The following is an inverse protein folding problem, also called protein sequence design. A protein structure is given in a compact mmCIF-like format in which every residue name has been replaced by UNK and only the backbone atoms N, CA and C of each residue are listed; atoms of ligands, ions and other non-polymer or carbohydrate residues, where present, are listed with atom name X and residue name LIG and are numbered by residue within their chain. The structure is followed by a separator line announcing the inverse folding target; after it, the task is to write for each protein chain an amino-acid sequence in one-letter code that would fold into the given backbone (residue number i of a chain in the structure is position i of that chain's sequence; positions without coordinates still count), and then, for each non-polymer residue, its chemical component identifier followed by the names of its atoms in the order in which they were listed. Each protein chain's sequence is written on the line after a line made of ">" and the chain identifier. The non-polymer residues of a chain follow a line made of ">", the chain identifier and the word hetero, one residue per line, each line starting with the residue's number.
data_IF_367218083586
#
_entry.id   IF_367218083586
#
_cell.length_a   1.000
_cell.length_b   1.000
_cell.length_c   1.000
_cell.angle_alpha   90.00
_cell.angle_beta   90.00
_cell.angle_gamma   90.00
#
_symmetry.space_group_name_H-M   'P 1'
#
loop_
_entity.id
_entity.type
_entity.pdbx_description
1 polymer ?
#
# COMPACT_ATOMS: atom_id res chain seq x y z
N UNK A 1 6.64 -14.44 13.04
CA UNK A 1 7.44 -14.23 11.56
C UNK A 1 7.51 -12.81 10.83
N UNK A 2 8.36 -12.33 10.79
CA UNK A 2 8.50 -10.92 9.67
C UNK A 2 8.11 -11.53 8.50
N UNK A 3 7.48 -10.00 7.72
CA UNK A 3 7.83 -10.52 5.52
C UNK A 3 8.70 -10.50 5.58
N UNK A 4 10.27 -10.15 6.02
CA UNK A 4 11.47 -10.69 6.00
C UNK A 4 11.45 -12.25 5.98
N UNK A 5 11.59 -12.60 6.92
CA UNK A 5 11.17 -14.07 7.04
C UNK A 5 10.79 -15.41 6.11
N UNK A 6 9.71 -14.47 5.57
CA UNK A 6 8.91 -14.87 5.00
C UNK A 6 8.84 -15.43 2.97
N UNK A 7 9.73 -13.81 3.15
CA UNK A 7 10.36 -13.10 1.69
C UNK A 7 11.52 -14.20 1.41
N UNK A 8 12.76 -14.55 2.55
CA UNK A 8 13.95 -15.27 2.59
C UNK A 8 14.88 -13.93 2.73
N UNK A 9 14.98 -12.88 3.18
CA UNK A 9 15.26 -11.90 3.01
C UNK A 9 16.09 -11.21 4.68
N UNK A 10 17.34 -10.87 4.46
CA UNK A 10 17.88 -10.41 5.73
C UNK A 10 16.72 -9.02 6.15
N UNK A 11 16.80 -9.48 7.85
CA UNK A 11 15.92 -8.38 8.16
C UNK A 11 16.86 -7.27 8.86
N UNK A 12 16.63 -6.03 8.40
CA UNK A 12 17.25 -4.60 8.37
C UNK A 12 16.80 -3.70 9.66
N UNK A 13 16.88 -2.76 9.73
CA UNK A 13 16.56 -1.63 10.42
C UNK A 13 15.42 -0.82 9.63
N UNK A 14 14.51 -0.94 9.89
CA UNK A 14 13.73 0.34 8.84
C UNK A 14 13.68 1.41 9.56
N UNK A 15 14.96 2.76 8.90
CA UNK A 15 14.62 4.13 9.74
C UNK A 15 13.27 4.75 9.80
N UNK A 16 12.74 4.07 8.88
CA UNK A 16 10.97 5.15 8.83
C UNK A 16 9.98 4.32 9.98
N UNK A 17 10.31 2.58 10.01
CA UNK A 17 9.13 2.05 11.42
C UNK A 17 10.01 2.99 12.83
N UNK A 18 10.85 2.79 12.76
CA UNK A 18 11.48 4.08 13.55
C UNK A 18 10.96 5.43 13.82
N UNK A 19 10.57 5.71 13.17
CA UNK A 19 10.11 7.53 12.71
C UNK A 19 8.74 7.29 13.31
N UNK A 20 8.01 6.12 12.54
CA UNK A 20 6.56 5.48 13.09
C UNK A 20 6.16 5.49 14.55
N UNK A 21 7.41 4.65 14.93
CA UNK A 21 6.84 4.41 16.18
C UNK A 21 7.33 5.79 17.15
N UNK A 22 8.06 6.67 17.02
CA UNK A 22 8.40 7.84 17.62
C UNK A 22 6.99 8.80 17.50
N UNK A 23 6.52 8.55 16.57
CA UNK A 23 5.07 9.13 16.30
C UNK A 23 3.69 8.39 16.99
N UNK A 24 4.20 7.10 17.80
CA UNK A 24 3.16 6.24 17.94
C UNK A 24 2.32 5.50 17.66
N UNK A 25 3.20 4.84 16.49
CA UNK A 25 3.02 3.54 15.72
C UNK A 25 3.90 2.82 15.90
N UNK A 26 3.48 2.31 17.07
CA UNK A 26 4.36 0.97 17.42
C UNK A 26 4.23 -0.29 16.90
N UNK A 27 2.49 -0.83 16.86
CA UNK A 27 2.17 -1.59 16.06
C UNK A 27 1.89 -1.58 15.09
N UNK A 28 1.72 -2.63 13.96
CA UNK A 28 1.27 -2.68 12.34
C UNK A 28 -0.51 -1.92 12.10
N UNK A 29 -1.15 -2.41 13.28
CA UNK A 29 -2.75 -1.86 13.32
C UNK A 29 -3.09 -0.58 13.58
N UNK A 30 -1.71 0.34 14.16
CA UNK A 30 -1.57 1.20 14.29
C UNK A 30 -1.48 2.32 12.99
N UNK A 31 -0.23 1.48 12.08
CA UNK A 31 -0.31 2.22 10.55
C UNK A 31 -1.32 1.98 9.73
N UNK A 32 -2.18 0.51 10.12
CA UNK A 32 -3.62 0.51 9.31
C UNK A 32 -4.88 1.61 9.76
N UNK A 33 -4.63 1.74 10.91
CA UNK A 33 -5.78 2.89 11.89
C UNK A 33 -5.61 4.19 11.17
N UNK A 34 -4.28 4.45 10.71
CA UNK A 34 -3.89 5.83 10.11
C UNK A 34 -4.86 5.63 8.82
N UNK A 35 -4.08 4.55 8.25
CA UNK A 35 -4.20 4.82 6.55
C UNK A 35 -5.80 4.51 6.28
N UNK A 36 -6.61 3.80 7.57
CA UNK A 36 -8.63 3.84 7.47
C UNK A 36 -8.78 5.55 7.90
N UNK A 37 -7.99 5.84 8.46
CA UNK A 37 -8.06 7.51 8.99
C UNK A 37 -8.28 8.26 7.52
N UNK A 38 -6.99 7.62 6.39
CA UNK A 38 -6.63 8.58 5.27
C UNK A 38 -7.61 8.29 4.38
N UNK A 39 -8.50 7.87 4.61
CA UNK A 39 -9.86 7.32 3.50
C UNK A 39 -9.41 6.01 3.13
N UNK A 40 -9.07 4.83 3.84
CA UNK A 40 -8.92 3.33 2.93
C UNK A 40 -10.17 2.09 3.91
N UNK A 41 -11.15 3.08 3.99
CA UNK A 41 -12.35 2.56 4.23
C UNK A 41 -12.67 1.28 4.21
N UNK A 42 -12.44 0.72 2.95
CA UNK A 42 -12.53 -0.58 2.71
C UNK A 42 -12.02 -1.29 3.42
N UNK A 43 -11.40 -1.07 4.79
CA UNK A 43 -10.53 -2.01 5.40
C UNK A 43 -10.84 -1.55 6.55
N UNK A 44 -11.77 -0.80 7.11
CA UNK A 44 -12.17 -0.94 8.30
C UNK A 44 -13.05 -1.69 8.98
N UNK A 45 -12.30 -1.89 10.05
CA UNK A 45 -13.03 -3.18 11.07
C UNK A 45 -13.54 -3.35 12.10
N UNK A 46 -14.40 -3.79 13.00
CA UNK A 46 -14.68 -3.41 14.19
C UNK A 46 -14.08 -3.24 15.61
N UNK A 47 -12.80 -4.24 15.22
CA UNK A 47 -11.90 -4.12 16.34
C UNK A 47 -10.33 -3.13 16.08
N UNK A 48 -10.90 -2.12 15.08
CA UNK A 48 -10.02 -1.43 14.62
C UNK A 48 -9.33 -0.16 16.08
N UNK A 49 -7.97 -0.29 16.09
CA UNK A 49 -7.73 0.79 17.41
C UNK A 49 -7.78 2.10 16.56
N UNK A 50 -7.61 3.16 18.02
CA UNK A 50 -8.19 4.46 17.39
C UNK A 50 -6.98 4.99 16.74
N UNK A 51 -6.85 6.05 15.46
CA UNK A 51 -5.99 6.43 14.52
C UNK A 51 -4.87 7.07 15.43
N UNK A 52 -3.93 7.25 15.29
CA UNK A 52 -3.23 8.08 16.60
C UNK A 52 -2.97 9.36 15.66
N UNK A 53 -3.37 10.18 15.89
CA UNK A 53 -3.35 11.84 15.91
C UNK A 53 -1.96 12.21 15.05
N UNK A 54 -1.55 11.86 14.04
CA UNK A 54 -0.22 12.23 13.20
C UNK A 54 -0.82 12.98 11.79
N UNK A 55 -0.59 14.14 11.87
CA UNK A 55 -1.30 14.96 10.29
C UNK A 55 0.24 14.09 9.18
N UNK A 56 -0.88 14.57 7.94
CA UNK A 56 0.05 13.97 6.60
C UNK A 56 1.83 15.16 6.52
N UNK A 57 1.66 15.91 7.18
CA UNK A 57 2.77 16.98 7.13
C UNK A 57 4.22 15.79 8.11
N UNK A 58 3.62 15.73 9.01
CA UNK A 58 4.47 14.56 9.78
C UNK A 58 4.99 13.30 9.42
N UNK A 59 4.12 12.71 9.06
CA UNK A 59 3.67 11.25 8.06
C UNK A 59 3.47 10.94 7.00
N UNK A 60 3.69 11.23 5.54
CA UNK A 60 2.81 11.26 4.55
C UNK A 60 1.89 10.08 3.81
N UNK A 61 1.72 9.95 3.02
CA UNK A 61 1.01 9.42 2.34
C UNK A 61 2.07 7.76 1.71
N UNK A 62 3.11 8.48 1.19
CA UNK A 62 4.40 7.74 0.64
C UNK A 62 4.78 6.82 1.74
N UNK A 63 5.23 7.79 2.57
CA UNK A 63 5.66 7.08 3.76
C UNK A 63 4.54 6.13 4.70
N UNK A 64 3.32 6.40 4.51
CA UNK A 64 2.35 5.47 4.93
C UNK A 64 2.43 4.12 4.16
N UNK A 65 2.51 4.23 3.16
CA UNK A 65 2.70 2.65 1.75
C UNK A 65 3.21 2.49 2.05
N UNK A 66 4.58 2.53 2.09
CA UNK A 66 5.77 2.04 2.63
C UNK A 66 6.09 1.22 4.07
N UNK A 67 5.42 2.36 4.95
CA UNK A 67 5.78 1.67 6.18
C UNK A 67 4.53 0.38 6.56
N UNK A 68 3.59 0.29 5.77
CA UNK A 68 2.64 -0.79 5.76
C UNK A 68 3.21 -1.82 4.89
N UNK A 69 4.36 -1.79 3.68
CA UNK A 69 4.38 -2.56 2.80
C UNK A 69 6.39 -3.16 3.04
N UNK A 70 6.12 -2.57 4.53
CA UNK A 70 7.94 -2.87 5.14
C UNK A 70 7.87 -4.22 5.34
N UNK A 71 9.39 -5.08 4.88
CA UNK A 71 9.95 -6.23 5.21
C UNK A 71 9.94 -6.44 6.50
N UNK A 72 10.04 -5.14 7.52
CA UNK A 72 10.07 -5.35 8.48
C UNK A 72 8.92 -5.42 9.72
N UNK A 73 8.14 -5.65 8.99
CA UNK A 73 6.70 -5.73 9.76
C UNK A 73 6.64 -7.01 10.26
N UNK A 74 5.37 -7.72 10.76
CA UNK A 74 5.20 -8.86 10.77
C UNK A 74 4.11 -9.34 9.86
N UNK A 75 4.12 -10.71 8.97
CA UNK A 75 3.94 -10.89 8.11
C UNK A 75 2.20 -10.68 8.27
N UNK A 76 1.62 -10.07 7.73
CA UNK A 76 0.29 -9.96 7.33
C UNK A 76 -0.25 -9.50 6.06
N UNK A 77 -1.37 -10.40 5.85
CA UNK A 77 -2.05 -10.21 4.08
C UNK A 77 -2.68 -9.05 4.48
N UNK A 78 -3.59 -9.07 5.35
CA UNK A 78 -4.64 -7.34 5.55
C UNK A 78 -3.27 -6.14 5.25
N UNK A 79 -2.13 -6.26 6.34
CA UNK A 79 -2.07 -5.07 5.70
C UNK A 79 -1.10 -4.76 4.95
N UNK A 80 -0.40 -5.59 4.18
CA UNK A 80 0.12 -5.74 2.53
C UNK A 80 -1.26 -5.27 1.84
N UNK A 81 -2.67 -5.56 1.68
CA UNK A 81 -3.55 -5.21 1.15
C UNK A 81 -4.16 -3.32 1.08
N UNK A 82 -3.88 -3.10 2.95
CA UNK A 82 -4.18 -1.25 3.26
C UNK A 82 -2.85 -0.61 2.58
N UNK A 83 -1.82 -1.04 2.19
CA UNK A 83 -0.14 -0.55 1.65
C UNK A 83 -0.72 -0.36 0.25
N UNK A 84 -0.62 -1.70 0.02
CA UNK A 84 -1.38 -1.70 -1.54
C UNK A 84 -2.05 -0.45 -1.99
N UNK A 85 -3.16 -0.31 -1.26
CA UNK A 85 -4.41 0.69 -1.53
C UNK A 85 -3.57 2.02 -0.88
N UNK A 86 -2.71 2.16 -0.34
CA UNK A 86 -2.24 3.18 -0.13
C UNK A 86 -1.32 4.17 -1.23
N UNK A 87 -0.56 2.84 -1.39
CA UNK A 87 0.35 3.06 -2.42
C UNK A 87 -0.38 3.67 -4.23
N UNK A 88 -1.81 3.14 -3.89
CA UNK A 88 -2.38 3.76 -5.38
C UNK A 88 -3.30 4.91 -4.96
N UNK A 89 -2.73 5.51 -3.51
CA UNK A 89 -3.66 7.40 -3.31
C UNK A 89 -3.18 8.24 -3.96
N UNK A 90 -3.78 8.94 -4.55
CA UNK A 90 -4.14 10.62 -4.94
C UNK A 90 -2.49 11.54 -4.75
N UNK A 91 -1.87 11.80 -5.86
CA UNK A 91 -0.95 12.89 -5.17
C UNK A 91 0.75 12.23 -4.89
N UNK A 92 0.36 10.98 -4.45
CA UNK A 92 1.85 10.16 -4.60
C UNK A 92 2.49 10.57 -5.75
N UNK A 93 3.99 10.75 -5.13
CA UNK A 93 4.80 10.74 -6.17
C UNK A 93 5.87 9.47 -6.20
N UNK A 94 5.33 8.75 -7.89
CA UNK A 94 6.53 7.62 -8.31
C UNK A 94 7.56 7.76 -8.12
N UNK A 95 8.09 8.75 -8.20
CA UNK A 95 9.83 8.95 -7.67
C UNK A 95 10.12 9.24 -6.59
N UNK A 96 9.70 9.52 -5.67
CA UNK A 96 9.67 9.41 -4.31
C UNK A 96 9.31 8.15 -3.27
N UNK A 97 8.14 7.59 -3.70
CA UNK A 97 8.04 6.10 -3.60
C UNK A 97 8.93 5.21 -4.01
N UNK A 98 9.70 5.07 -5.20
CA UNK A 98 10.64 4.55 -5.36
C UNK A 98 12.14 4.30 -4.45
N UNK A 99 12.24 5.91 -4.17
CA UNK A 99 13.51 6.19 -3.64
C UNK A 99 13.60 5.61 -2.03
N UNK A 100 11.87 5.76 -0.90
CA UNK A 100 11.95 5.04 -0.30
C UNK A 100 11.79 3.91 -0.20
N UNK A 101 11.19 3.28 -1.29
CA UNK A 101 11.37 1.54 -1.42
C UNK A 101 12.76 1.07 -1.94
N UNK A 102 13.82 1.84 -2.33
CA UNK A 102 14.83 1.39 -1.91
C UNK A 102 15.54 1.28 -0.22
N UNK A 103 15.34 2.81 -0.35
CA UNK A 103 15.79 2.83 1.61
C UNK A 103 15.44 1.96 2.15
N UNK A 104 14.06 1.38 2.43
CA UNK A 104 13.55 0.61 3.08
C UNK A 104 13.38 -0.84 2.83
N UNK A 105 14.22 -1.08 1.62
CA UNK A 105 14.64 -2.23 1.24
C UNK A 105 13.31 -3.18 0.60
N UNK A 106 12.02 -2.26 0.55
CA UNK A 106 10.57 -3.11 -0.08
C UNK A 106 10.84 -2.96 -1.47
N UNK A 107 11.51 -2.86 -2.18
CA UNK A 107 11.65 -2.95 -3.87
C UNK A 107 10.36 -4.38 -4.44
N UNK A 108 10.88 -5.37 -3.69
CA UNK A 108 10.33 -6.62 -4.35
C UNK A 108 8.63 -6.58 -4.14
N UNK A 109 7.91 -5.92 -3.11
CA UNK A 109 6.86 -5.91 -2.41
C UNK A 109 6.21 -4.75 -3.32
N UNK A 110 7.12 -3.22 -3.49
CA UNK A 110 6.37 -2.05 -4.15
C UNK A 110 6.14 -2.72 -5.54
N UNK A 111 7.24 -3.56 -6.61
CA UNK A 111 6.94 -3.65 -7.89
C UNK A 111 6.34 -4.61 -7.97
N UNK A 112 5.72 -5.59 -6.55
CA UNK A 112 4.89 -6.77 -6.90
C UNK A 112 3.06 -5.69 -7.13
N UNK A 113 3.17 -5.09 -6.35
CA UNK A 113 1.67 -3.67 -6.34
C UNK A 113 1.90 -3.37 -7.60
N UNK A 114 2.89 -2.76 -7.45
CA UNK A 114 2.70 -1.68 -9.12
C UNK A 114 2.54 -2.24 -10.36
N UNK A 115 3.10 -4.04 -10.35
CA UNK A 115 2.68 -4.42 -11.49
C UNK A 115 1.46 -4.72 -11.73
N UNK A 116 1.02 -5.42 -10.44
CA UNK A 116 -0.57 -5.59 -10.37
C UNK A 116 -1.49 -4.62 -10.63
N UNK A 117 -0.94 -3.32 -10.30
CA UNK A 117 -2.18 -1.78 -10.44
C UNK A 117 -1.97 -1.61 -12.26
N UNK A 118 -0.59 -2.20 -12.68
CA UNK A 118 -0.61 -1.67 -14.00
C UNK A 118 -1.46 -2.72 -14.53
N UNK A 119 -1.79 -3.85 -14.76
CA UNK A 119 -2.59 -5.00 -15.31
C UNK A 119 -3.82 -5.00 -15.35
N UNK A 120 -4.49 -3.90 -14.01
CA UNK A 120 -5.81 -3.70 -13.62
C UNK A 120 -6.13 -2.23 -13.98
N UNK A 121 -5.22 -1.35 -14.30
CA UNK A 121 -5.10 0.03 -14.59
C UNK A 121 -4.39 0.46 -15.72
N UNK A 122 -4.50 0.17 -16.50
CA UNK A 122 -3.30 -0.12 -18.23
C UNK A 122 -3.05 1.49 -18.18
N UNK A 123 -4.22 2.14 -18.16
CA UNK A 123 -4.16 3.54 -18.77
C UNK A 123 -3.69 4.39 -17.39
N UNK A 124 -3.66 4.10 -16.22
CA UNK A 124 -2.90 4.69 -15.30
C UNK A 124 -1.61 4.84 -15.63
N UNK A 125 -1.14 6.20 -15.72
CA UNK A 125 0.16 6.23 -15.29
C UNK A 125 1.07 6.34 -14.38
N UNK A 126 0.56 6.35 -12.98
CA UNK A 126 1.10 6.25 -11.80
C UNK A 126 1.55 4.92 -12.09
N UNK A 127 1.48 3.48 -12.16
CA UNK A 127 2.27 2.62 -12.55
C UNK A 127 3.21 2.37 -13.02
N UNK A 128 2.97 2.53 -14.31
CA UNK A 128 4.15 2.56 -15.05
C UNK A 128 5.48 3.22 -14.56
N UNK A 129 5.20 4.87 -14.04
CA UNK A 129 6.47 6.01 -13.57
C UNK A 129 6.92 5.14 -12.85
N UNK A 130 5.99 4.56 -11.39
CA UNK A 130 6.48 3.69 -10.59
C UNK A 130 6.88 2.33 -10.78
N UNK A 131 6.87 1.99 -11.85
CA UNK A 131 7.80 0.61 -12.38
C UNK A 131 9.31 1.07 -12.92
N UNK A 132 9.23 2.42 -14.15
CA UNK A 132 10.53 2.86 -14.57
C UNK A 132 11.01 3.66 -13.22
N UNK A 133 11.16 3.53 -12.25
CA UNK A 133 11.86 4.68 -11.41
C UNK A 133 12.07 3.42 -10.51
N UNK A 134 11.41 1.97 -10.01
CA UNK A 134 12.19 1.30 -9.36
C UNK A 134 13.32 0.32 -9.95
N UNK A 135 14.32 0.19 -9.33
CA UNK A 135 15.50 -0.86 -10.00
C UNK A 135 15.18 -2.71 -10.23
N UNK A 136 15.35 -2.85 -10.80
CA UNK A 136 15.13 -4.37 -11.17
C UNK A 136 14.74 -5.01 -9.61
N UNK A 137 14.42 -6.13 -9.70
CA UNK A 137 14.86 -6.44 -7.99
C UNK A 137 13.89 -8.33 -8.01
N UNK A 138 14.19 -8.80 -7.22
CA UNK A 138 13.66 -10.09 -7.41
C UNK A 138 12.37 -10.72 -7.05
N UNK A 139 11.26 -11.06 -7.74
CA UNK A 139 10.31 -11.38 -7.51
C UNK A 139 9.91 -12.11 -6.26
N UNK A 140 8.68 -11.73 -5.16
CA UNK A 140 8.17 -12.38 -3.71
C UNK A 140 8.05 -13.91 -4.15
N UNK A 141 8.17 -14.84 -3.67
CA UNK A 141 7.78 -16.35 -3.60
C UNK A 141 6.68 -16.08 -3.24
N UNK A 142 6.02 -17.20 -4.64
CA UNK A 142 4.93 -17.59 -4.25
C UNK A 142 3.71 -17.53 -3.49
N UNK A 143 2.94 -17.35 -3.27
CA UNK A 143 1.88 -17.45 -1.72
C UNK A 143 2.52 -16.71 -0.87
N UNK A 144 3.64 -15.93 -1.05
CA UNK A 144 4.08 -14.48 0.13
C UNK A 144 3.19 -13.50 0.25
N UNK A 145 3.32 -12.91 -1.42
CA UNK A 145 1.78 -11.62 -1.67
C UNK A 145 0.66 -11.98 -1.61
N UNK A 146 -0.38 -11.32 -1.62
CA UNK A 146 -1.84 -11.19 -1.28
C UNK A 146 -1.83 -11.76 -3.12
N UNK A 147 -2.78 -12.42 -3.30
CA UNK A 147 -3.55 -12.31 -5.22
C UNK A 147 -3.58 -11.14 -5.25
N UNK A 148 -3.40 -10.72 -6.55
CA UNK A 148 -3.56 -9.15 -7.51
C UNK A 148 -5.13 -9.30 -7.15
N UNK A 149 -6.16 -9.76 -7.42
CA UNK A 149 -7.86 -9.83 -7.15
C UNK A 149 -7.70 -9.03 -5.89
N UNK A 150 -6.79 -9.65 -4.74
CA UNK A 150 -7.15 -9.23 -3.63
C UNK A 150 -6.67 -7.11 -3.04
N UNK A 151 -6.30 -6.68 -4.63
CA UNK A 151 -6.08 -5.29 -4.20
C UNK A 151 -7.50 -4.35 -4.70
N UNK A 152 -8.32 -4.96 -5.78
CA UNK A 152 -9.37 -4.58 -6.53
C UNK A 152 -10.50 -4.69 -5.83
N UNK A 153 -11.70 -3.67 -5.86
CA UNK A 153 -13.44 -4.13 -5.83
C UNK A 153 -13.70 -4.49 -7.10
N UNK A 154 -14.16 -5.64 -7.45
CA UNK A 154 -15.07 -6.09 -8.48
C UNK A 154 -16.37 -5.90 -8.27
N UNK A 155 -17.26 -4.36 -9.11
CA UNK A 155 -18.61 -4.54 -8.29
C UNK A 155 -19.04 -4.86 -9.66
N UNK A 156 -20.51 -5.90 -9.58
CA UNK A 156 -21.17 -6.77 -10.85
C UNK A 156 -22.14 -5.65 -11.42
N UNK A 157 -22.76 -4.96 -11.00
CA UNK A 157 -23.90 -3.94 -11.32
C UNK A 157 -23.84 -2.60 -11.80
N UNK A 158 -24.10 -1.84 -13.11
CA UNK A 158 -24.10 -0.59 -13.08
C UNK A 158 -25.67 -0.57 -13.37
N UNK A 159 -26.48 0.82 -13.79
CA UNK A 159 -27.52 1.03 -14.49
C UNK A 159 -27.78 0.72 -15.59
N UNK A 160 -27.07 0.42 -16.76
CA UNK A 160 -26.91 -0.07 -18.04
C UNK A 160 -26.28 -1.35 -18.32
N UNK A 161 -26.16 -2.23 -17.13
CA UNK A 161 -26.14 -4.17 -16.94
C UNK A 161 -25.22 -4.37 -16.65
N UNK A 162 -24.63 -5.98 -16.43
CA UNK A 162 -24.27 -6.72 -15.39
C UNK A 162 -22.38 -6.17 -16.22
N UNK A 163 -21.81 -4.96 -15.88
CA UNK A 163 -20.66 -4.86 -16.32
C UNK A 163 -19.53 -5.06 -15.41
N UNK A 164 -18.87 -5.79 -15.22
CA UNK A 164 -18.14 -6.16 -14.05
C UNK A 164 -17.07 -4.47 -13.94
N UNK A 165 -17.45 -3.65 -13.29
CA UNK A 165 -16.11 -2.77 -13.61
C UNK A 165 -15.18 -3.58 -12.35
N UNK A 166 -14.19 -3.24 -12.48
CA UNK A 166 -13.03 -3.49 -11.44
C UNK A 166 -12.78 -2.22 -11.54
N UNK A 167 -12.13 -2.11 -10.32
CA UNK A 167 -11.54 -0.88 -9.74
C UNK A 167 -10.64 -0.88 -8.41
N UNK A 168 -9.35 -0.34 -8.80
CA UNK A 168 -7.83 -0.65 -7.52
C UNK A 168 -8.52 0.33 -6.48
N UNK A 169 -8.16 -0.28 -4.97
CA UNK A 169 -8.73 -0.30 -3.74
C UNK A 169 -8.00 1.38 -3.83
N UNK A 170 -8.46 2.44 -3.07
CA UNK A 170 -7.82 3.31 -3.18
C UNK A 170 -8.03 4.26 -1.74
N UNK A 171 -7.82 5.28 -1.25
CA UNK A 171 -8.15 6.10 -0.35
C UNK A 171 -9.40 7.40 -0.74
N UNK A 172 -10.52 7.07 -0.54
CA UNK A 172 -11.64 8.17 -0.92
C UNK A 172 -11.56 9.17 -0.90
N UNK A 173 -11.19 9.69 -0.45
CA UNK A 173 -10.60 11.17 -0.36
C UNK A 173 -10.31 11.66 -2.03
N UNK A 174 -9.74 10.71 -2.59
CA UNK A 174 -9.30 10.81 -3.74
C UNK A 174 -10.62 10.51 -5.15
N UNK A 175 -11.10 9.64 -4.36
CA UNK A 175 -12.73 9.56 -5.22
C UNK A 175 -13.57 10.43 -5.68
N UNK A 176 -13.22 11.84 -4.55
CA UNK A 176 -14.25 12.77 -4.78
C UNK A 176 -13.71 13.66 -6.08
N UNK A 177 -12.01 13.53 -6.24
CA UNK A 177 -11.72 14.44 -6.98
C UNK A 177 -11.76 14.26 -8.54
N UNK A 178 -11.88 13.26 -8.92
CA UNK A 178 -12.31 12.58 -10.27
C UNK A 178 -13.72 12.33 -10.69
N UNK A 179 -14.77 12.72 -10.43
CA UNK A 179 -16.25 13.61 -11.09
C UNK A 179 -16.77 14.82 -10.06
N UNK A 180 -15.52 15.71 -9.81
CA UNK A 180 -16.13 17.01 -9.42
C UNK A 180 -15.09 17.83 -10.72
#
# INVERSE_FOLDING_TARGET
>A
MTLSQKLGTTSHISPLLVRARRLGMEAPDALESLAVARGCWHYKHPEIVPAPNVLEEQFNNEELAIALLSPCQPYSPHTIRVGAAMLGAAMNDPERLAHLAVMERCIPQVRYVAKAGLGFEPDNSFWRRLLDHLPAGQEPKDGVMPHPTRFVSMTGITRAGFERVTVWVRPRSDQAIVHG
#
